data_IF_005223408580
#
_entry.id   IF_005223408580
#
_cell.length_a   1.000
_cell.length_b   1.000
_cell.length_c   1.000
_cell.angle_alpha   90.00
_cell.angle_beta   90.00
_cell.angle_gamma   90.00
#
_symmetry.space_group_name_H-M   'P 1'
#
loop_
_entity.id
_entity.type
_entity.pdbx_description
1 polymer ?
#
# COMPACT_ATOMS: atom_id res chain seq x y z
N UNK A 1 -7.35 1.56 -2.29
CA UNK A 1 -7.73 2.16 -1.44
C UNK A 1 -9.25 3.22 -1.41
N UNK A 2 -9.33 3.40 -0.21
CA UNK A 2 -11.41 3.70 0.11
C UNK A 2 -10.97 4.69 1.21
N UNK A 3 -11.85 6.11 -0.03
CA UNK A 3 -11.72 7.63 0.77
C UNK A 3 -12.79 7.18 2.07
N UNK A 4 -12.99 7.14 2.96
CA UNK A 4 -13.55 6.99 4.29
C UNK A 4 -14.34 8.69 5.10
N UNK A 5 -13.78 9.38 4.22
CA UNK A 5 -13.31 10.88 4.39
C UNK A 5 -14.60 11.71 3.91
N UNK A 6 -14.82 13.27 4.23
CA UNK A 6 -15.71 13.90 3.70
C UNK A 6 -15.24 14.81 2.56
N UNK A 7 -13.84 14.44 2.21
CA UNK A 7 -13.34 15.74 1.58
C UNK A 7 -12.46 14.75 -0.01
N UNK A 8 -13.05 15.28 -1.03
CA UNK A 8 -12.12 14.45 -1.96
C UNK A 8 -10.28 14.68 -1.69
N UNK A 9 -10.57 13.14 -2.53
CA UNK A 9 -8.50 12.96 -2.46
C UNK A 9 -8.41 12.90 -3.96
N UNK A 10 -7.06 13.57 -4.31
CA UNK A 10 -7.16 14.39 -5.70
C UNK A 10 -6.46 12.36 -5.86
N UNK A 11 -6.09 12.47 -7.41
CA UNK A 11 -5.20 11.31 -7.85
C UNK A 11 -3.72 11.44 -7.50
N UNK A 12 -2.89 10.40 -7.84
CA UNK A 12 -1.46 10.43 -7.14
C UNK A 12 -1.18 10.48 -5.82
N UNK A 13 -1.85 9.96 -4.83
CA UNK A 13 -1.95 9.35 -3.84
C UNK A 13 -0.70 8.52 -3.63
N UNK A 14 0.57 8.36 -2.88
CA UNK A 14 0.92 7.04 -2.94
C UNK A 14 0.83 5.95 -1.96
N UNK A 15 1.05 4.88 -2.53
CA UNK A 15 0.74 3.59 -1.45
C UNK A 15 1.98 2.75 -1.80
N UNK A 16 2.45 2.44 -0.70
CA UNK A 16 3.75 1.66 -0.03
C UNK A 16 3.69 -0.03 -0.32
N UNK A 17 4.24 -0.66 -0.48
CA UNK A 17 4.67 -2.07 -0.15
C UNK A 17 5.55 -2.31 0.52
N UNK A 18 5.54 -2.60 2.24
CA UNK A 18 6.62 -2.93 2.47
C UNK A 18 6.83 -4.27 3.58
N UNK A 19 7.72 -4.81 3.89
CA UNK A 19 7.93 -5.83 4.68
C UNK A 19 7.37 -5.29 6.30
N UNK A 20 6.99 -6.12 7.03
CA UNK A 20 6.63 -5.85 8.34
C UNK A 20 7.76 -5.76 9.38
N UNK A 21 7.21 -4.69 10.75
CA UNK A 21 8.42 -4.98 11.27
C UNK A 21 9.63 -3.80 11.57
N UNK A 22 10.50 -4.02 12.21
CA UNK A 22 11.52 -2.57 12.47
C UNK A 22 12.47 -2.41 11.22
N UNK A 23 12.62 -1.33 10.50
CA UNK A 23 13.74 -1.40 9.42
C UNK A 23 13.05 -2.35 8.35
N UNK A 24 11.55 -2.50 7.96
CA UNK A 24 11.11 -3.26 6.90
C UNK A 24 11.35 -2.58 6.09
N UNK A 25 11.66 -2.90 4.94
CA UNK A 25 11.70 -1.87 3.22
C UNK A 25 10.61 -2.31 2.65
N UNK A 26 10.96 -1.00 2.19
CA UNK A 26 9.67 -0.98 0.75
C UNK A 26 10.49 -1.58 -0.70
N UNK A 27 9.29 -2.42 -1.12
CA UNK A 27 8.90 -3.55 -1.80
C UNK A 27 8.69 -2.70 -3.21
N UNK A 28 7.53 -1.96 -3.13
CA UNK A 28 7.46 -1.45 -4.30
C UNK A 28 6.07 0.13 -3.49
N UNK A 29 6.43 0.90 -5.16
CA UNK A 29 5.07 2.25 -4.80
C UNK A 29 4.20 2.07 -5.41
N UNK A 30 3.43 2.33 -5.59
CA UNK A 30 1.97 2.82 -6.64
C UNK A 30 1.12 4.27 -5.88
N UNK A 31 0.67 4.65 -7.26
CA UNK A 31 -0.03 5.37 -7.28
C UNK A 31 -1.52 5.42 -7.62
N UNK A 32 -2.63 6.29 -6.93
CA UNK A 32 -4.10 6.37 -7.46
C UNK A 32 -3.94 7.01 -8.59
N UNK A 33 -4.54 6.61 -9.81
CA UNK A 33 -4.66 7.27 -10.78
C UNK A 33 -5.53 8.44 -11.42
N UNK A 34 -6.85 7.96 -10.03
CA UNK A 34 -8.03 8.64 -10.12
C UNK A 34 -8.18 9.61 -8.81
N UNK A 35 -8.99 10.75 -8.88
CA UNK A 35 -9.40 11.26 -7.84
C UNK A 35 -10.11 10.40 -7.32
N UNK A 36 -10.13 10.18 -5.83
CA UNK A 36 -11.19 9.14 -5.23
C UNK A 36 -12.19 10.58 -4.25
N UNK A 37 -13.37 10.18 -4.76
CA UNK A 37 -14.48 10.79 -3.97
C UNK A 37 -14.84 10.38 -2.59
N UNK A 38 -15.46 11.51 -1.59
CA UNK A 38 -15.90 10.80 -0.65
C UNK A 38 -16.77 9.26 -0.46
N UNK A 39 -16.69 8.30 0.10
CA UNK A 39 -17.20 6.64 0.24
C UNK A 39 -16.81 5.86 -0.96
N UNK A 40 -16.45 6.79 -2.26
CA UNK A 40 -15.52 5.84 -3.29
C UNK A 40 -14.16 5.01 -2.85
N UNK A 41 -13.62 3.89 -3.92
CA UNK A 41 -12.62 3.24 -3.69
C UNK A 41 -12.00 3.21 -5.17
N UNK A 42 -10.46 3.18 -5.10
CA UNK A 42 -10.06 2.43 -6.06
C UNK A 42 -9.06 1.57 -5.98
N UNK A 43 -9.35 0.63 -6.90
CA UNK A 43 -8.60 -0.66 -6.82
C UNK A 43 -6.76 -0.23 -7.48
N UNK A 44 -6.03 -0.57 -6.54
CA UNK A 44 -4.80 -0.20 -7.19
C UNK A 44 -3.72 -1.48 -7.11
N UNK A 45 -3.21 -1.47 -8.74
CA UNK A 45 -2.54 -2.86 -8.82
C UNK A 45 -0.92 -2.73 -8.77
N UNK A 46 -0.49 -3.52 -7.77
CA UNK A 46 1.17 -3.42 -7.39
C UNK A 46 1.53 -4.89 -7.97
N UNK A 47 2.69 -4.50 -8.89
CA UNK A 47 3.62 -6.09 -9.06
C UNK A 47 4.88 -6.11 -8.36
N UNK A 48 5.16 -7.21 -7.58
CA UNK A 48 6.44 -7.50 -7.10
C UNK A 48 7.50 -7.94 -7.78
N UNK A 49 8.30 -7.11 -8.30
CA UNK A 49 9.69 -8.04 -8.98
C UNK A 49 10.73 -7.51 -8.70
N UNK A 50 11.87 -8.50 -8.08
CA UNK A 50 11.04 -9.93 -7.87
C UNK A 50 9.84 -10.16 -6.96
N UNK A 51 9.27 -10.83 -6.86
CA UNK A 51 8.44 -11.43 -5.84
C UNK A 51 9.16 -11.78 -4.53
N UNK A 52 8.87 -12.17 -3.52
CA UNK A 52 9.53 -12.54 -2.20
C UNK A 52 10.07 -14.03 -2.30
N UNK A 53 10.92 -14.67 -2.35
CA UNK A 53 11.26 -15.86 -2.46
C UNK A 53 10.98 -16.64 -1.13
N UNK A 54 10.27 -16.45 -0.24
CA UNK A 54 10.43 -17.36 1.01
C UNK A 54 8.66 -16.42 1.26
N UNK A 55 8.04 -17.46 2.60
CA UNK A 55 6.79 -16.36 2.97
C UNK A 55 7.33 -15.37 3.75
N UNK A 56 7.10 -13.92 3.53
CA UNK A 56 6.96 -12.99 4.06
C UNK A 56 5.67 -11.96 4.36
N UNK A 57 6.01 -11.56 5.50
CA UNK A 57 4.59 -10.68 5.96
C UNK A 57 4.96 -9.24 5.36
N UNK A 58 4.12 -8.87 4.54
CA UNK A 58 3.87 -7.56 4.05
C UNK A 58 3.08 -6.77 4.73
N UNK A 59 3.00 -5.86 3.92
CA UNK A 59 2.05 -4.66 4.69
C UNK A 59 1.75 -3.21 3.61
N UNK A 60 0.89 -3.39 3.37
CA UNK A 60 0.23 -2.33 2.54
C UNK A 60 0.14 -1.08 2.98
N UNK A 61 0.43 0.24 2.66
CA UNK A 61 0.43 1.65 3.84
C UNK A 61 0.18 2.28 3.00
N UNK A 62 -1.30 2.77 2.60
CA UNK A 62 -1.97 3.89 2.08
C UNK A 62 -1.29 5.01 2.48
N UNK A 63 -1.26 6.14 1.36
CA UNK A 63 -0.71 7.90 1.68
C UNK A 63 0.81 7.36 2.29
N UNK A 64 1.64 6.50 2.05
CA UNK A 64 3.12 6.28 1.91
C UNK A 64 3.85 6.06 0.68
N UNK A 65 4.66 7.68 0.43
CA UNK A 65 5.49 7.52 -0.21
C UNK A 65 7.09 6.38 -0.74
N UNK A 66 7.55 5.88 0.67
CA UNK A 66 8.43 5.11 1.24
C UNK A 66 8.78 5.69 2.11
N UNK A 67 8.67 7.17 2.70
CA UNK A 67 9.23 7.87 3.87
C UNK A 67 8.27 7.37 4.96
N UNK A 68 7.52 6.65 5.14
CA UNK A 68 6.69 6.59 6.00
C UNK A 68 5.74 7.66 6.42
N UNK A 69 5.86 8.69 5.80
CA UNK A 69 5.45 10.36 5.84
C UNK A 69 4.43 10.40 5.09
N UNK A 70 3.02 10.69 5.58
CA UNK A 70 1.96 11.27 4.52
C UNK A 70 1.87 12.32 3.65
N UNK A 71 1.36 12.17 2.48
CA UNK A 71 1.71 13.56 1.92
C UNK A 71 0.21 14.08 2.08
N UNK A 72 -0.57 13.74 1.98
CA UNK A 72 -1.98 13.90 1.98
C UNK A 72 -2.23 14.05 3.78
N UNK A 73 -2.95 15.23 4.40
CA UNK A 73 -3.35 14.77 5.76
C UNK A 73 -5.14 14.64 5.76
N UNK A 74 -4.97 13.53 6.89
CA UNK A 74 -5.72 12.51 6.90
C UNK A 74 -6.47 13.13 8.94
N UNK A 75 -7.64 12.33 8.67
CA UNK A 75 -8.19 12.76 10.30
C UNK A 75 -7.83 11.46 11.12
N UNK A 76 -7.65 10.48 10.89
CA UNK A 76 -6.91 9.23 11.49
C UNK A 76 -6.08 8.76 10.47
N UNK A 77 -4.88 8.63 10.65
CA UNK A 77 -3.91 8.25 9.67
C UNK A 77 -3.10 6.59 10.61
N UNK A 78 -3.81 5.62 11.05
CA UNK A 78 -3.80 4.57 11.83
C UNK A 78 -4.49 3.46 11.26
N UNK A 79 -5.66 3.81 10.59
CA UNK A 79 -6.28 3.39 9.64
C UNK A 79 -6.00 2.77 7.66
N UNK A 80 -4.82 3.58 7.70
CA UNK A 80 -3.98 3.62 6.38
C UNK A 80 -3.33 1.86 5.97
N UNK A 81 -3.41 0.87 7.30
CA UNK A 81 -2.45 -0.23 7.07
C UNK A 81 -3.13 -1.35 6.94
N UNK A 82 -3.03 -2.12 5.95
CA UNK A 82 -3.31 -3.52 5.79
C UNK A 82 -2.24 -4.58 5.51
N UNK A 83 -2.30 -5.41 6.40
CA UNK A 83 -1.41 -7.05 6.80
C UNK A 83 -1.93 -7.52 5.88
N UNK A 84 -0.12 -8.07 5.61
CA UNK A 84 -0.48 -9.46 4.58
C UNK A 84 0.30 -10.54 4.71
N UNK A 85 0.03 -11.74 5.74
CA UNK A 85 1.23 -12.66 6.18
C UNK A 85 0.95 -13.55 4.67
N UNK A 86 2.73 -14.28 5.14
CA UNK A 86 2.95 -14.83 4.31
C UNK A 86 3.15 -14.88 3.00
N UNK A 87 2.97 -13.95 2.37
CA UNK A 87 3.39 -13.34 0.93
C UNK A 87 4.19 -14.27 0.68
N UNK A 88 4.27 -15.18 -0.80
CA UNK A 88 5.04 -16.43 -1.43
C UNK A 88 4.38 -16.06 -2.95
N UNK A 89 5.78 -16.09 -3.96
CA UNK A 89 5.21 -16.66 -5.04
C UNK A 89 5.69 -18.09 -4.94
N UNK A 90 4.57 -19.19 -5.64
CA UNK A 90 4.58 -20.61 -5.44
C UNK A 90 5.86 -20.81 -6.61
N UNK A 91 6.68 -21.10 -6.04
CA UNK A 91 7.96 -22.05 -7.05
C UNK A 91 7.39 -22.63 -7.66
N UNK A 92 6.80 -22.63 -8.70
CA UNK A 92 6.51 -24.09 -10.03
C UNK A 92 7.34 -25.15 -9.49
N UNK A 93 7.05 -26.10 -8.59
CA UNK A 93 7.65 -27.64 -8.83
C UNK A 93 8.12 -27.91 -10.23
N UNK A 94 9.53 -27.72 -10.71
CA UNK A 94 10.06 -28.49 -11.96
C UNK A 94 9.94 -29.97 -12.00
#
# INVERSE_FOLDING_TARGET
MWNRGAVLVAAGVPVAVRETGAGGKVLALAHTAKAIEPGANEVVAIDLSPPPAAPTDLAVVLNDDGTSQGVVGECDTDNNTAALPAVACPVAAR
#
